data_IF_782150603939
#
_entry.id   IF_782150603939
#
_cell.length_a   1.000
_cell.length_b   1.000
_cell.length_c   1.000
_cell.angle_alpha   90.00
_cell.angle_beta   90.00
_cell.angle_gamma   90.00
#
_symmetry.space_group_name_H-M   'P 1'
#
loop_
_entity.id
_entity.type
_entity.pdbx_description
1 polymer ?
#
# COMPACT_ATOMS: atom_id res chain seq x y z
N UNK A 1 8.31 -13.22 7.42
CA UNK A 1 7.39 -12.24 7.12
C UNK A 1 7.44 -10.83 7.50
N UNK A 2 8.14 -10.34 6.75
CA UNK A 2 8.89 -8.94 7.26
C UNK A 2 8.19 -8.17 8.06
N UNK A 3 8.85 -6.78 8.20
CA UNK A 3 8.01 -5.84 9.48
C UNK A 3 7.52 -4.34 8.40
N UNK A 4 7.57 -4.49 7.13
CA UNK A 4 7.01 -3.78 6.17
C UNK A 4 5.69 -4.29 5.97
N UNK A 5 5.42 -5.31 6.18
CA UNK A 5 3.51 -5.83 5.56
C UNK A 5 2.91 -5.37 6.88
N UNK A 6 3.75 -5.77 8.02
CA UNK A 6 2.82 -5.23 9.52
C UNK A 6 2.63 -3.76 9.03
N UNK A 7 3.69 -2.87 9.44
CA UNK A 7 3.93 -1.73 9.00
C UNK A 7 2.62 -0.56 8.15
N UNK A 8 2.82 -1.29 7.25
CA UNK A 8 1.74 -0.88 6.12
C UNK A 8 0.25 -1.19 6.56
N UNK A 9 -0.27 -2.50 7.07
CA UNK A 9 -1.60 -2.81 7.62
C UNK A 9 -1.96 -1.46 8.72
N UNK A 10 -0.72 -1.24 9.52
CA UNK A 10 -1.03 -0.19 10.32
C UNK A 10 -1.44 1.35 9.79
N UNK A 11 -0.36 1.41 8.68
CA UNK A 11 -0.79 2.51 7.62
C UNK A 11 -2.48 2.62 7.04
N UNK A 12 -2.32 1.38 6.56
CA UNK A 12 -3.82 1.08 5.76
C UNK A 12 -5.17 0.97 6.52
N UNK A 13 -4.64 1.08 8.20
CA UNK A 13 -6.21 1.11 9.12
C UNK A 13 -6.57 2.42 9.28
N UNK A 14 -5.33 3.33 8.96
CA UNK A 14 -5.36 4.82 9.34
C UNK A 14 -6.05 5.66 7.95
N UNK A 15 -5.51 4.80 7.23
CA UNK A 15 -5.25 5.59 5.89
C UNK A 15 -6.18 5.35 4.67
N UNK A 16 -6.73 4.14 5.48
CA UNK A 16 -8.10 3.05 3.94
C UNK A 16 -8.53 4.14 3.25
N UNK A 17 -9.45 5.25 3.61
CA UNK A 17 -10.29 5.77 2.40
C UNK A 17 -9.45 6.81 1.07
N UNK A 18 -8.42 7.78 2.08
CA UNK A 18 -7.39 8.60 1.13
C UNK A 18 -6.93 7.57 -0.44
N UNK A 19 -6.25 6.06 0.68
CA UNK A 19 -5.49 5.35 -0.15
C UNK A 19 -6.28 4.27 -1.30
N UNK A 20 -7.83 3.90 -0.96
CA UNK A 20 -8.96 3.36 -1.78
C UNK A 20 -9.17 4.38 -2.69
N UNK A 21 -9.68 5.39 -2.30
CA UNK A 21 -9.94 6.38 -3.38
C UNK A 21 -8.67 6.94 -4.54
N UNK A 22 -7.57 7.01 -3.76
CA UNK A 22 -5.88 7.40 -4.74
C UNK A 22 -5.91 6.34 -5.73
N UNK A 23 -5.66 4.74 -5.06
CA UNK A 23 -5.17 3.94 -5.50
C UNK A 23 -5.91 3.32 -6.47
N UNK A 24 -7.44 2.91 -6.19
CA UNK A 24 -8.44 2.46 -6.78
C UNK A 24 -8.93 3.10 -7.52
N UNK A 25 -9.20 4.63 -7.94
CA UNK A 25 -10.10 5.12 -8.53
C UNK A 25 -11.37 5.28 -7.46
N UNK A 26 -11.47 5.51 -6.26
CA UNK A 26 -13.13 4.59 -5.70
C UNK A 26 -13.72 5.98 -5.04
N UNK A 27 -14.70 6.37 -5.71
CA UNK A 27 -15.29 7.81 -4.89
C UNK A 27 -16.47 7.30 -3.48
N UNK A 28 -15.62 7.35 -2.32
CA UNK A 28 -16.03 6.68 -1.38
C UNK A 28 -17.15 7.60 -0.48
N UNK A 29 -18.22 7.47 0.33
CA UNK A 29 -18.41 8.22 1.26
C UNK A 29 -18.30 8.02 2.44
N UNK A 30 -17.53 6.24 2.56
CA UNK A 30 -17.73 5.77 3.99
C UNK A 30 -16.34 4.54 3.83
N UNK A 31 -15.81 4.24 4.70
CA UNK A 31 -14.96 2.95 4.94
C UNK A 31 -14.85 2.28 6.42
N UNK A 32 -14.93 1.43 6.64
CA UNK A 32 -15.02 0.67 7.64
C UNK A 32 -13.45 -0.60 7.67
N UNK A 33 -12.98 -1.13 8.35
CA UNK A 33 -12.30 -2.40 8.63
C UNK A 33 -13.37 -3.22 9.48
N UNK A 34 -13.57 -4.56 8.51
CA UNK A 34 -13.95 -5.64 9.34
C UNK A 34 -13.26 -6.20 10.29
N UNK A 35 -13.78 -6.76 11.74
CA UNK A 35 -12.95 -7.82 12.07
C UNK A 35 -14.04 -8.79 12.17
N UNK A 36 -12.86 -10.09 11.75
CA UNK A 36 -13.87 -11.30 11.60
C UNK A 36 -13.38 -12.16 13.07
N UNK A 37 -14.25 -12.70 13.37
CA UNK A 37 -13.95 -13.74 14.62
C UNK A 37 -13.28 -15.05 14.43
N UNK A 38 -11.73 -14.70 14.92
CA UNK A 38 -10.71 -15.70 14.41
C UNK A 38 -11.14 -17.08 14.89
N UNK A 39 -11.87 -17.84 14.28
CA UNK A 39 -12.11 -19.15 14.31
C UNK A 39 -10.97 -19.98 14.78
N UNK A 40 -9.56 -19.83 14.27
CA UNK A 40 -8.68 -20.68 14.33
C UNK A 40 -7.29 -19.98 14.40
N UNK A 41 -6.26 -20.16 15.88
CA UNK A 41 -5.26 -19.07 15.54
C UNK A 41 -4.19 -19.53 14.50
N UNK A 42 -4.34 -20.23 13.34
CA UNK A 42 -3.53 -20.30 12.37
C UNK A 42 -3.67 -19.13 11.17
N UNK A 43 -4.95 -18.54 11.16
CA UNK A 43 -5.19 -17.30 10.33
C UNK A 43 -4.01 -16.53 10.10
N UNK A 44 -3.04 -16.19 9.42
CA UNK A 44 -2.20 -15.54 9.25
C UNK A 44 -2.80 -14.07 9.15
N UNK A 45 -2.41 -12.65 9.70
CA UNK A 45 -2.96 -11.68 9.74
C UNK A 45 -2.64 -11.00 8.19
N UNK A 46 -2.67 -11.44 7.51
CA UNK A 46 -2.18 -10.80 6.10
C UNK A 46 -3.18 -9.83 5.28
N UNK A 47 -3.98 -9.99 5.64
CA UNK A 47 -5.16 -9.35 4.69
C UNK A 47 -6.55 -8.33 5.56
N UNK A 48 -6.48 -7.43 4.67
CA UNK A 48 -7.26 -5.95 5.36
C UNK A 48 -8.32 -5.97 4.51
N UNK A 49 -9.72 -6.64 5.61
CA UNK A 49 -11.52 -6.55 4.54
C UNK A 49 -11.71 -4.98 5.27
N UNK A 50 -11.94 -4.13 4.00
CA UNK A 50 -12.54 -2.85 4.59
C UNK A 50 -13.88 -3.43 3.83
N UNK A 51 -15.06 -2.74 4.41
CA UNK A 51 -16.25 -2.59 3.94
C UNK A 51 -16.22 -1.00 3.29
N UNK A 52 -16.71 -0.90 2.29
CA UNK A 52 -16.83 -0.09 1.86
C UNK A 52 -18.17 0.69 1.03
N UNK A 53 -18.72 1.89 1.67
CA UNK A 53 -19.54 2.87 0.41
C UNK A 53 -19.24 3.53 -0.61
N UNK A 54 -19.72 3.56 -1.38
CA UNK A 54 -19.39 4.40 -2.51
C UNK A 54 -20.28 6.04 -2.78
N UNK A 55 -20.48 6.78 -2.87
CA UNK A 55 -21.19 7.94 -2.79
C UNK A 55 -22.46 7.95 -3.74
N UNK A 56 -22.04 6.99 -4.76
CA UNK A 56 -23.61 6.43 -5.69
C UNK A 56 -24.09 5.18 -5.05
N UNK A 57 -23.99 5.19 -3.85
CA UNK A 57 -24.98 4.24 -2.86
C UNK A 57 -24.36 2.64 -2.63
N UNK A 58 -23.58 2.29 -3.94
CA UNK A 58 -22.99 0.48 -3.76
C UNK A 58 -22.31 0.48 -2.22
N UNK A 59 -22.56 -0.52 -1.89
CA UNK A 59 -22.07 -1.67 -0.38
C UNK A 59 -21.17 -2.96 -1.40
N UNK A 60 -20.10 -2.91 -1.00
CA UNK A 60 -18.98 -4.37 -0.99
C UNK A 60 -17.26 -3.47 -0.19
N UNK A 61 -17.22 -4.78 -0.40
CA UNK A 61 -15.82 -5.05 0.34
C UNK A 61 -14.79 -4.99 -0.67
N UNK A 62 -13.87 -4.51 -0.34
CA UNK A 62 -11.83 -4.79 -0.52
C UNK A 62 -11.37 -5.14 0.19
N UNK A 63 -10.84 -6.28 -0.20
CA UNK A 63 -9.92 -7.32 0.03
C UNK A 63 -8.64 -6.74 -0.17
N UNK A 64 -8.03 -6.65 0.87
CA UNK A 64 -6.65 -6.02 0.39
C UNK A 64 -5.82 -7.13 1.04
N UNK A 65 -4.89 -7.94 0.47
CA UNK A 65 -3.76 -8.81 0.23
C UNK A 65 -2.51 -7.93 0.57
N UNK A 66 -1.47 -7.70 1.31
CA UNK A 66 -0.30 -6.82 1.40
C UNK A 66 0.36 -7.82 1.16
N UNK A 67 1.88 -7.75 0.05
CA UNK A 67 2.59 -8.43 -0.05
C UNK A 67 3.72 -7.62 -0.04
N UNK A 68 5.03 -7.74 0.26
CA UNK A 68 6.49 -7.66 0.57
C UNK A 68 6.73 -8.04 -1.11
N UNK A 69 6.54 -9.04 -1.50
CA UNK A 69 6.83 -9.73 -2.70
C UNK A 69 6.07 -10.44 -3.46
N UNK A 70 6.13 -10.85 -4.64
CA UNK A 70 5.06 -11.69 -5.10
C UNK A 70 5.16 -13.47 -4.46
N UNK A 71 4.29 -14.16 -4.35
CA UNK A 71 4.48 -15.34 -3.57
C UNK A 71 3.31 -15.90 -4.39
N UNK A 72 3.80 -17.41 -5.32
CA UNK A 72 3.31 -18.18 -6.24
C UNK A 72 1.74 -18.57 -5.92
N UNK A 73 1.51 -18.82 -4.29
CA UNK A 73 0.17 -19.12 -3.62
C UNK A 73 -0.38 -17.97 -3.82
N UNK A 74 -0.03 -17.23 -3.69
CA UNK A 74 -0.98 -15.16 -3.38
C UNK A 74 -2.54 -15.61 -4.01
N UNK A 75 -2.97 -16.07 -5.50
CA UNK A 75 -3.69 -16.42 -5.96
C UNK A 75 -4.92 -17.17 -5.24
N UNK A 76 -4.32 -18.43 -4.85
CA UNK A 76 -5.14 -19.47 -4.09
C UNK A 76 -5.68 -18.98 -2.84
N UNK A 77 -4.50 -18.16 -2.18
CA UNK A 77 -4.89 -17.62 -0.55
C UNK A 77 -6.06 -16.50 -0.66
N UNK A 78 -5.56 -15.49 -1.59
CA UNK A 78 -6.72 -14.39 -1.81
C UNK A 78 -8.08 -14.97 -2.48
N UNK A 79 -8.38 -16.41 -2.71
CA UNK A 79 -9.56 -16.74 -3.46
C UNK A 79 -10.08 -16.98 -2.12
N UNK A 80 -9.49 -18.08 -1.23
CA UNK A 80 -9.69 -18.52 0.21
C UNK A 80 -10.89 -17.29 0.97
N UNK A 81 -10.29 -16.44 1.42
CA UNK A 81 -10.21 -15.50 1.99
C UNK A 81 -11.53 -14.60 1.02
N UNK A 82 -11.57 -14.30 -0.10
CA UNK A 82 -12.61 -13.67 -0.76
C UNK A 82 -14.14 -14.27 -0.78
N UNK A 83 -14.25 -15.75 -1.14
CA UNK A 83 -15.34 -16.67 -0.68
C UNK A 83 -15.64 -16.72 0.55
N UNK A 84 -14.72 -16.57 1.52
CA UNK A 84 -15.23 -16.99 2.98
C UNK A 84 -15.78 -15.05 3.41
N UNK A 85 -15.16 -14.08 2.68
CA UNK A 85 -15.85 -12.85 2.47
C UNK A 85 -17.30 -13.10 2.37
N UNK A 86 -17.44 -13.38 0.97
CA UNK A 86 -18.82 -13.23 0.29
C UNK A 86 -19.79 -14.42 0.99
N UNK A 87 -19.49 -15.69 1.40
CA UNK A 87 -20.74 -16.78 2.10
C UNK A 87 -20.58 -15.70 3.27
N UNK A 88 -19.97 -14.86 4.18
CA UNK A 88 -20.05 -14.58 5.99
C UNK A 88 -20.80 -13.22 5.77
N UNK A 89 -20.99 -12.16 4.56
CA UNK A 89 -21.06 -10.99 4.65
C UNK A 89 -22.18 -10.60 3.53
N UNK A 90 -22.56 -11.80 2.68
CA UNK A 90 -23.23 -11.73 1.23
C UNK A 90 -22.71 -10.61 0.30
N UNK A 91 -21.56 -9.55 0.89
CA UNK A 91 -21.40 -8.54 0.10
C UNK A 91 -20.64 -9.00 -1.15
N UNK A 92 -20.81 -8.28 -2.24
CA UNK A 92 -19.63 -8.14 -3.61
C UNK A 92 -18.23 -8.20 -2.68
N UNK A 93 -17.02 -8.64 -3.47
CA UNK A 93 -15.83 -8.41 -2.73
C UNK A 93 -15.11 -7.98 -4.40
N UNK A 94 -13.72 -7.11 -3.67
CA UNK A 94 -12.81 -7.27 -4.60
C UNK A 94 -11.55 -7.33 -3.96
N UNK A 95 -10.98 -8.10 -4.47
CA UNK A 95 -9.73 -8.55 -4.26
C UNK A 95 -9.00 -7.94 -4.88
N UNK A 96 -7.63 -7.19 -3.73
CA UNK A 96 -6.56 -6.54 -4.22
C UNK A 96 -5.48 -7.11 -3.99
N UNK A 97 -4.14 -6.98 -4.23
CA UNK A 97 -3.01 -7.79 -3.73
C UNK A 97 -2.05 -6.52 -3.91
N UNK A 98 -1.62 -5.74 -2.88
CA UNK A 98 -0.84 -4.69 -2.75
C UNK A 98 0.38 -5.23 -2.88
N UNK A 99 1.61 -4.80 -3.91
CA UNK A 99 2.94 -5.43 -3.95
C UNK A 99 3.82 -4.01 -3.46
N UNK A 100 4.79 -4.07 -2.27
CA UNK A 100 5.44 -3.10 -1.67
C UNK A 100 6.71 -3.21 -2.78
N UNK A 101 7.42 -4.00 -3.19
CA UNK A 101 8.66 -3.84 -3.91
C UNK A 101 8.65 -4.57 -5.62
N UNK A 102 9.24 -4.36 -6.26
CA UNK A 102 9.15 -5.17 -7.62
C UNK A 102 9.56 -6.05 -7.71
N UNK A 103 8.68 -6.90 -8.22
CA UNK A 103 8.21 -8.52 -8.08
C UNK A 103 8.51 -8.91 -9.63
N UNK A 104 8.84 -10.38 -10.13
CA UNK A 104 9.16 -10.46 -10.66
C UNK A 104 7.46 -11.89 -11.32
N UNK A 105 7.05 -11.88 -12.55
CA UNK A 105 6.29 -13.13 -12.50
C UNK A 105 4.45 -12.58 -12.04
N UNK A 106 4.51 -11.48 -11.90
CA UNK A 106 3.46 -10.82 -11.11
C UNK A 106 2.01 -11.38 -11.94
N UNK A 107 0.89 -11.47 -11.84
CA UNK A 107 0.01 -11.89 -12.44
C UNK A 107 -1.55 -11.28 -12.00
N UNK A 108 -2.32 -11.25 -12.48
CA UNK A 108 -3.65 -10.51 -12.28
C UNK A 108 -4.85 -11.67 -12.58
N UNK A 109 -4.57 -13.03 -12.79
CA UNK A 109 -5.26 -13.84 -12.95
C UNK A 109 -5.21 -15.68 -12.46
N UNK A 110 -5.58 -16.47 -11.74
CA UNK A 110 -5.40 -17.77 -11.57
C UNK A 110 -6.33 -18.30 -12.53
N UNK A 111 -6.06 -19.77 -13.12
CA UNK A 111 -6.84 -20.75 -13.99
C UNK A 111 -5.96 -21.51 -13.70
N UNK A 112 -6.76 -23.03 -13.16
CA UNK A 112 -6.59 -24.20 -12.81
C UNK A 112 -7.70 -25.20 -12.73
N UNK A 113 -7.66 -26.33 -13.25
CA UNK A 113 -8.81 -27.37 -13.00
C UNK A 113 -10.51 -27.16 -12.71
N UNK A 114 -10.46 -26.20 -13.18
CA UNK A 114 -12.24 -25.20 -13.32
C UNK A 114 -12.56 -24.11 -13.04
N UNK A 115 -11.51 -23.65 -12.21
CA UNK A 115 -11.38 -21.93 -11.26
C UNK A 115 -10.50 -21.26 -12.53
N UNK A 116 -11.67 -20.10 -12.33
CA UNK A 116 -11.08 -18.94 -13.40
C UNK A 116 -11.36 -17.65 -12.13
N UNK A 117 -10.07 -17.27 -11.68
CA UNK A 117 -10.55 -16.22 -10.77
C UNK A 117 -9.95 -14.63 -11.12
N UNK A 118 -10.27 -13.56 -10.91
CA UNK A 118 -9.49 -12.17 -11.29
C UNK A 118 -9.42 -11.62 -10.16
N UNK A 119 -8.62 -11.11 -9.75
CA UNK A 119 -8.30 -9.80 -8.94
C UNK A 119 -7.15 -8.70 -9.58
N UNK A 120 -6.73 -7.50 -8.39
CA UNK A 120 -6.21 -6.40 -8.96
C UNK A 120 -4.79 -6.39 -8.06
N UNK A 121 -3.74 -6.10 -9.13
CA UNK A 121 -2.57 -5.52 -8.48
C UNK A 121 -1.86 -4.34 -8.69
N UNK A 122 -2.09 -3.60 -7.29
CA UNK A 122 -1.50 -2.93 -7.05
C UNK A 122 -0.20 -2.59 -6.56
N UNK A 123 1.13 -2.63 -7.34
CA UNK A 123 2.36 -2.91 -7.74
C UNK A 123 2.67 -0.80 -7.08
N UNK A 124 3.49 -0.89 -5.86
CA UNK A 124 3.85 0.98 -5.66
C UNK A 124 4.72 0.91 -6.17
N UNK A 125 6.22 -0.18 -6.50
CA UNK A 125 7.51 0.07 -7.34
C UNK A 125 6.83 0.34 -8.84
N UNK A 126 5.44 0.68 -9.07
CA UNK A 126 5.39 0.71 -10.30
C UNK A 126 4.61 2.59 -10.53
N UNK A 127 4.22 2.73 -9.49
CA UNK A 127 3.66 4.33 -9.22
C UNK A 127 4.85 5.69 -8.90
N UNK A 128 3.96 6.76 -9.61
CA UNK A 128 5.04 7.76 -9.61
C UNK A 128 4.84 8.93 -8.44
N UNK A 129 6.24 8.33 -7.38
CA UNK A 129 6.18 9.18 -6.27
C UNK A 129 6.29 10.96 -6.59
N UNK A 130 6.31 11.41 -7.68
CA UNK A 130 6.04 12.75 -7.21
C UNK A 130 4.97 13.13 -7.66
N UNK A 131 3.82 12.28 -8.15
CA UNK A 131 2.46 12.34 -8.36
C UNK A 131 1.45 12.68 -6.98
N UNK A 132 2.21 11.60 -5.84
CA UNK A 132 1.63 11.55 -4.77
C UNK A 132 2.21 12.75 -4.34
N UNK A 133 3.50 13.32 -4.14
CA UNK A 133 4.14 14.38 -3.52
C UNK A 133 3.28 15.60 -3.67
N UNK A 134 3.25 15.77 -4.85
CA UNK A 134 2.65 17.00 -5.97
C UNK A 134 0.96 17.28 -5.15
N UNK A 135 0.64 16.19 -4.84
CA UNK A 135 -1.15 16.39 -4.10
C UNK A 135 -1.11 16.62 -2.63
N UNK A 136 0.18 16.81 -2.27
CA UNK A 136 0.40 16.43 -0.62
C UNK A 136 -0.75 16.16 0.40
N UNK A 137 -0.98 15.30 0.15
CA UNK A 137 -1.91 14.31 0.82
C UNK A 137 -2.10 13.63 1.92
N UNK A 138 -1.31 13.68 3.22
CA UNK A 138 -1.10 13.41 4.35
C UNK A 138 -0.68 11.96 4.46
N UNK A 139 -2.10 11.09 4.46
CA UNK A 139 -2.38 10.17 4.41
C UNK A 139 -1.48 9.48 3.52
N UNK A 140 -1.30 9.77 2.30
CA UNK A 140 -0.92 8.97 0.86
C UNK A 140 0.85 8.93 1.15
N UNK A 141 1.61 9.95 2.14
CA UNK A 141 3.21 9.93 2.11
C UNK A 141 3.53 8.99 2.71
N UNK A 142 3.32 8.00 3.41
CA UNK A 142 3.54 6.76 4.05
C UNK A 142 4.27 5.97 2.39
N UNK A 143 3.33 5.91 1.87
CA UNK A 143 3.76 5.11 0.49
C UNK A 143 4.97 5.16 -0.24
N UNK A 144 5.49 6.73 -0.42
CA UNK A 144 5.90 7.90 -1.43
C UNK A 144 7.20 6.82 -1.51
N UNK A 145 8.00 6.37 -0.20
CA UNK A 145 9.31 5.79 -0.23
C UNK A 145 9.19 4.78 -1.09
N UNK A 146 8.07 3.58 -1.25
CA UNK A 146 7.96 2.73 -2.00
C UNK A 146 7.68 2.70 -3.79
N UNK A 147 7.69 4.03 -3.64
CA UNK A 147 7.32 4.10 -5.35
C UNK A 147 8.42 4.93 -5.98
N UNK A 148 8.37 4.71 -7.39
CA UNK A 148 9.21 5.17 -8.17
C UNK A 148 9.01 6.28 -8.46
N UNK A 149 10.85 6.86 -7.73
CA UNK A 149 11.62 7.60 -7.71
C UNK A 149 11.33 8.26 -6.28
N UNK A 150 10.98 7.20 -5.44
CA UNK A 150 10.82 7.88 -4.18
C UNK A 150 11.71 7.81 -3.27
N UNK A 151 12.78 7.19 -2.92
CA UNK A 151 13.80 7.37 -2.21
C UNK A 151 14.69 8.56 -2.78
N UNK A 152 14.95 8.85 -4.11
CA UNK A 152 15.49 10.47 -3.55
C UNK A 152 14.90 11.51 -3.45
N UNK A 153 13.38 11.34 -3.65
CA UNK A 153 12.83 12.60 -2.95
C UNK A 153 12.44 12.61 -1.29
N UNK A 154 12.31 11.25 -0.85
CA UNK A 154 12.74 11.41 0.85
C UNK A 154 13.67 11.73 0.91
N UNK A 155 15.04 11.46 0.53
CA UNK A 155 16.34 11.98 0.84
C UNK A 155 16.57 13.46 0.58
N UNK A 156 15.64 13.90 -0.18
CA UNK A 156 15.79 15.63 -0.68
C UNK A 156 14.87 16.59 0.62
N UNK A 157 14.42 15.45 1.29
CA UNK A 157 13.08 16.13 2.06
C UNK A 157 13.55 15.70 3.38
N UNK A 158 14.18 15.18 3.70
CA UNK A 158 14.78 14.44 5.30
C UNK A 158 16.48 15.13 5.13
N UNK A 159 17.27 15.86 3.81
CA UNK A 159 18.06 16.49 4.26
C UNK A 159 17.56 18.51 3.92
N UNK A 160 16.82 18.81 3.45
CA UNK A 160 15.47 19.79 3.41
C UNK A 160 14.45 19.82 3.76
N UNK A 161 13.99 20.53 4.76
CA UNK A 161 12.69 20.25 5.48
C UNK A 161 11.81 21.12 4.35
N UNK A 162 11.13 20.11 4.31
CA UNK A 162 9.64 19.61 2.68
C UNK A 162 9.19 20.68 3.22
N UNK A 163 8.63 22.17 2.92
CA UNK A 163 8.04 23.22 2.64
C UNK A 163 7.93 23.62 1.31
N UNK A 164 6.43 23.60 0.65
CA UNK A 164 6.04 24.68 0.08
C UNK A 164 6.21 25.64 -0.13
N UNK A 165 5.77 26.73 -1.55
CA UNK A 165 6.20 27.24 -2.70
C UNK A 165 6.71 28.24 -2.96
N UNK A 166 7.47 28.68 -1.72
CA UNK A 166 7.94 30.09 -1.05
C UNK A 166 9.41 30.14 -0.79
N UNK A 167 10.24 28.96 -0.93
CA UNK A 167 12.07 29.00 -0.71
C UNK A 167 12.78 29.35 -2.41
N UNK A 168 13.45 30.81 -2.12
CA UNK A 168 14.75 30.26 -2.85
C UNK A 168 15.81 29.94 -2.12
N UNK A 169 16.65 28.81 -3.43
CA UNK A 169 17.49 28.19 -2.65
C UNK A 169 19.09 28.83 -2.36
N UNK A 170 19.27 28.74 -1.04
CA UNK A 170 20.39 29.03 -0.63
C UNK A 170 21.56 28.05 -0.73
N UNK A 171 22.43 28.38 -1.93
CA UNK A 171 24.05 27.83 -2.03
C UNK A 171 24.52 26.43 -1.21
N UNK A 172 24.30 25.32 -1.52
CA UNK A 172 24.71 24.27 -0.63
C UNK A 172 26.54 24.75 -0.73
N UNK A 173 27.20 24.85 0.85
CA UNK A 173 28.46 24.55 1.14
C UNK A 173 29.05 23.61 0.81
N UNK A 174 29.91 23.00 0.13
CA UNK A 174 30.65 21.75 0.44
C UNK A 174 31.39 21.54 2.00
N UNK A 175 30.98 20.17 2.52
CA UNK A 175 31.47 19.58 4.02
C UNK A 175 33.39 19.26 3.44
N UNK A 176 34.14 20.26 3.68
CA UNK A 176 35.16 19.70 3.66
C UNK A 176 35.80 19.17 5.24
N UNK A 177 36.81 17.64 5.22
CA UNK A 177 36.93 17.22 6.77
C UNK A 177 37.68 17.90 6.97
N UNK A 178 37.57 18.34 8.36
CA UNK A 178 38.72 19.12 9.54
C UNK A 178 38.92 17.93 9.81
N UNK A 179 40.68 18.09 10.24
CA UNK A 179 41.71 17.29 10.31
C UNK A 179 41.89 16.61 12.17
N UNK A 180 42.16 15.41 12.03
CA UNK A 180 42.35 15.18 12.95
C UNK A 180 43.70 15.63 13.87
N UNK A 181 44.14 15.54 15.28
CA UNK A 181 45.09 16.17 16.00
C UNK A 181 46.11 15.07 16.08
N UNK A 182 47.15 15.39 15.94
CA UNK A 182 48.65 15.00 15.59
C UNK A 182 48.58 15.12 17.53
N UNK A 183 48.90 13.27 17.73
CA UNK A 183 50.14 13.24 19.11
C UNK A 183 51.67 12.30 18.39
N UNK A 184 52.46 13.45 18.93
CA UNK A 184 54.13 12.55 18.76
C UNK A 184 53.81 11.83 20.45
#
# INVERSE_FOLDING_TARGET
>A
MGSYDAAMKVILSHCRQAALEYFLGLELEDSEILEMAQETASLRRSDVPVRVQTRDGRVFLVLLEVQSRWEADVPLRLLEYDVRHRLHTGLSVLPVVVLLTPSANVVESFEDGGIRYRFQVLSFAAMDAKKVMDLGHPCLMPFVGLMRGGLVVVVVCVGVRCAHPNLRVLRVLPIQPQGGPHFH
#
